data_IF_455002618404
#
_entry.id   IF_455002618404
#
_cell.length_a   1.000
_cell.length_b   1.000
_cell.length_c   1.000
_cell.angle_alpha   90.00
_cell.angle_beta   90.00
_cell.angle_gamma   90.00
#
_symmetry.space_group_name_H-M   'P 1'
#
loop_
_entity.id
_entity.type
_entity.pdbx_description
1 polymer ?
#
# COMPACT_ATOMS: atom_id res chain seq x y z
N UNK A 1 -33.92 3.69 45.52
CA UNK A 1 -32.99 2.96 45.12
C UNK A 1 -33.07 3.39 43.44
N UNK A 2 -32.80 4.29 43.03
CA UNK A 2 -33.08 4.31 41.81
C UNK A 2 -32.16 5.66 40.81
N UNK A 3 -30.78 5.80 41.58
CA UNK A 3 -29.98 6.50 41.60
C UNK A 3 -28.44 6.44 40.90
N UNK A 4 -28.02 5.11 41.29
CA UNK A 4 -26.91 4.87 40.90
C UNK A 4 -26.36 4.02 39.45
N UNK A 5 -27.56 3.75 39.07
CA UNK A 5 -27.09 3.52 37.73
C UNK A 5 -26.83 3.98 36.51
N UNK A 6 -27.66 5.12 36.76
CA UNK A 6 -27.59 6.56 35.64
C UNK A 6 -26.26 6.87 35.68
N UNK A 7 -25.32 7.00 36.50
CA UNK A 7 -23.78 7.43 36.78
C UNK A 7 -22.99 6.25 36.09
N UNK A 8 -23.21 5.12 35.79
CA UNK A 8 -22.91 4.15 35.61
C UNK A 8 -22.47 3.75 33.93
N UNK A 9 -23.60 4.28 33.89
CA UNK A 9 -24.11 4.55 31.96
C UNK A 9 -23.42 6.12 31.28
N UNK A 10 -23.08 6.63 31.80
CA UNK A 10 -22.36 8.17 31.59
C UNK A 10 -20.77 7.44 31.10
N UNK A 11 -20.18 7.06 32.13
CA UNK A 11 -18.67 7.16 32.35
C UNK A 11 -17.94 5.75 31.40
N UNK A 12 -19.07 4.57 31.01
CA UNK A 12 -18.63 3.83 30.00
C UNK A 12 -18.49 3.90 28.70
N UNK A 13 -19.63 4.83 28.31
CA UNK A 13 -19.49 5.21 26.46
C UNK A 13 -18.00 6.10 26.15
N UNK A 14 -17.02 6.29 26.65
CA UNK A 14 -16.38 7.15 26.38
C UNK A 14 -14.79 6.37 25.82
N UNK A 15 -14.54 4.89 26.51
CA UNK A 15 -13.29 4.68 26.43
C UNK A 15 -13.62 3.75 25.07
N UNK A 16 -14.36 3.25 24.27
CA UNK A 16 -14.31 2.81 22.63
C UNK A 16 -14.29 3.18 21.93
N UNK A 17 -13.46 4.42 21.41
CA UNK A 17 -13.43 5.20 20.11
C UNK A 17 -12.02 4.70 19.67
N UNK A 18 -11.29 4.58 20.76
CA UNK A 18 -9.32 4.68 19.87
C UNK A 18 -8.75 3.41 19.87
N UNK A 19 -9.22 2.47 19.71
CA UNK A 19 -9.32 1.04 18.82
C UNK A 19 -8.68 0.65 17.52
N UNK A 20 -9.18 1.68 16.84
CA UNK A 20 -9.26 1.38 14.89
C UNK A 20 -8.37 2.53 14.57
N UNK A 21 -7.48 3.68 14.84
CA UNK A 21 -6.30 3.81 14.08
C UNK A 21 -5.30 3.56 14.02
N UNK A 22 -4.73 2.29 14.41
CA UNK A 22 -3.84 1.34 13.67
C UNK A 22 -3.96 -0.05 13.26
N UNK A 23 -5.13 0.15 12.28
CA UNK A 23 -5.13 -1.22 11.82
C UNK A 23 -4.63 -0.93 10.04
N UNK A 24 -4.20 0.30 9.56
CA UNK A 24 -3.63 0.13 8.29
C UNK A 24 -2.17 1.52 8.28
N UNK A 25 -1.37 0.99 9.34
CA UNK A 25 0.00 1.36 9.56
C UNK A 25 1.34 0.43 9.90
N UNK A 26 0.83 -0.83 9.06
CA UNK A 26 1.82 -1.94 9.44
C UNK A 26 3.10 -1.15 8.53
N UNK A 27 4.36 -0.84 9.00
CA UNK A 27 5.50 -0.60 8.50
C UNK A 27 5.58 -2.62 7.40
N UNK A 28 5.25 -1.91 5.93
CA UNK A 28 5.99 -3.39 5.34
C UNK A 28 7.34 -4.12 5.93
N UNK A 29 7.26 -5.03 6.63
CA UNK A 29 8.42 -5.56 6.86
C UNK A 29 9.02 -5.93 5.38
N UNK A 30 10.16 -4.96 5.64
CA UNK A 30 11.00 -5.44 4.36
C UNK A 30 12.04 -6.53 3.70
N UNK A 31 11.08 -7.49 3.51
CA UNK A 31 11.31 -8.94 3.07
C UNK A 31 10.52 -9.43 1.73
N UNK A 32 9.72 -8.51 1.24
CA UNK A 32 9.19 -9.15 0.12
C UNK A 32 9.72 -7.83 -0.96
N UNK A 33 10.33 -8.03 -2.06
CA UNK A 33 10.43 -7.56 -3.75
C UNK A 33 9.41 -6.61 -3.86
N UNK A 34 9.39 -5.61 -4.27
CA UNK A 34 8.24 -4.77 -4.67
C UNK A 34 8.58 -4.89 -6.55
N UNK A 35 7.79 -4.51 -7.43
CA UNK A 35 8.39 -4.78 -9.11
C UNK A 35 7.31 -3.55 -9.70
N UNK A 36 7.44 -2.48 -9.66
CA UNK A 36 6.87 -1.73 -11.17
C UNK A 36 6.70 -2.01 -12.33
N UNK A 37 5.90 -1.93 -13.19
CA UNK A 37 5.52 -2.02 -14.62
C UNK A 37 5.18 -0.84 -15.69
N UNK A 38 5.41 -0.21 -15.96
CA UNK A 38 4.65 0.71 -16.97
C UNK A 38 3.87 -0.16 -18.07
N UNK A 39 4.22 -1.01 -19.04
CA UNK A 39 3.61 -1.75 -19.84
C UNK A 39 3.28 -3.21 -19.60
N UNK A 40 3.03 -3.72 -18.52
CA UNK A 40 3.08 -4.81 -18.05
C UNK A 40 4.28 -6.10 -18.62
N UNK A 41 5.35 -5.02 -19.59
CA UNK A 41 6.20 -6.43 -20.02
C UNK A 41 7.71 -6.09 -19.37
N UNK A 42 8.04 -4.54 -19.39
CA UNK A 42 9.71 -3.88 -18.44
C UNK A 42 9.28 -3.45 -17.44
N UNK A 43 9.89 -4.69 -16.07
CA UNK A 43 10.01 -4.14 -14.76
C UNK A 43 10.85 -3.47 -14.12
N UNK A 44 10.28 -3.19 -12.84
CA UNK A 44 11.93 -2.01 -12.48
C UNK A 44 11.33 -3.17 -10.49
N UNK A 45 12.45 -3.61 -9.86
CA UNK A 45 12.45 -3.53 -8.74
C UNK A 45 12.72 -2.32 -8.01
N UNK A 46 12.18 -1.97 -7.23
CA UNK A 46 11.49 -0.60 -6.78
C UNK A 46 10.93 -0.99 -4.80
N UNK A 47 12.05 -2.04 -4.50
CA UNK A 47 11.77 -2.39 -2.93
C UNK A 47 13.04 -1.55 -2.37
N UNK A 48 14.01 -1.17 -2.84
CA UNK A 48 14.54 0.39 -1.68
C UNK A 48 14.21 1.48 -2.67
N UNK A 49 13.16 1.39 -3.76
CA UNK A 49 13.29 2.68 -4.72
C UNK A 49 12.21 3.93 -3.98
N UNK A 50 12.40 5.30 -3.83
CA UNK A 50 11.46 5.97 -3.21
C UNK A 50 10.45 6.73 -3.51
N UNK A 51 9.50 6.50 -3.41
CA UNK A 51 7.82 6.86 -3.79
C UNK A 51 8.10 8.25 -4.07
N UNK A 52 7.79 9.10 -5.29
CA UNK A 52 7.78 10.44 -5.60
C UNK A 52 8.85 10.69 -6.06
N UNK A 53 10.26 10.17 -5.68
CA UNK A 53 11.45 10.35 -6.18
C UNK A 53 11.68 9.51 -7.53
N UNK A 54 11.89 7.86 -7.29
CA UNK A 54 12.24 6.97 -8.23
C UNK A 54 11.18 6.69 -8.70
N UNK A 55 9.90 6.44 -8.19
CA UNK A 55 8.80 6.19 -8.89
C UNK A 55 7.43 7.01 -8.32
N UNK A 56 6.27 6.66 -9.22
CA UNK A 56 5.32 7.45 -8.74
C UNK A 56 3.81 6.20 -8.90
N UNK A 57 2.81 6.39 -8.00
CA UNK A 57 1.45 5.34 -8.34
C UNK A 57 0.47 6.80 -8.51
N UNK A 58 0.34 6.98 -10.22
CA UNK A 58 -0.60 7.83 -10.18
C UNK A 58 -2.09 7.13 -10.18
N UNK A 59 -2.96 8.08 -9.89
CA UNK A 59 -4.39 7.59 -9.95
C UNK A 59 -4.75 7.24 -11.46
N UNK A 60 -5.42 6.75 -11.89
CA UNK A 60 -5.60 6.18 -13.58
C UNK A 60 -7.01 5.97 -13.23
N UNK A 61 -8.23 6.31 -14.47
CA UNK A 61 -9.44 5.41 -14.96
C UNK A 61 -8.89 4.21 -15.29
N UNK A 62 -9.04 3.19 -14.71
CA UNK A 62 -9.38 1.99 -15.18
C UNK A 62 -8.47 0.72 -14.61
N UNK A 63 -8.70 0.08 -14.18
CA UNK A 63 -8.15 -1.10 -13.14
C UNK A 63 -6.35 -1.61 -13.12
N UNK A 64 -5.45 -0.74 -12.98
CA UNK A 64 -4.12 -1.04 -13.16
C UNK A 64 -3.98 -1.57 -11.67
N UNK A 65 -2.64 -2.50 -11.08
CA UNK A 65 -1.84 -2.27 -9.90
C UNK A 65 -0.74 -1.48 -10.18
N UNK A 66 -0.26 -0.73 -9.32
CA UNK A 66 0.71 0.13 -9.55
C UNK A 66 2.28 -1.11 -9.11
N UNK A 67 1.79 -1.97 -8.22
CA UNK A 67 3.05 -2.56 -7.44
C UNK A 67 2.57 -3.93 -7.72
N UNK A 68 4.03 -5.16 -7.55
CA UNK A 68 3.54 -6.51 -7.76
C UNK A 68 4.46 -7.07 -6.74
N UNK A 69 4.21 -8.59 -6.38
CA UNK A 69 5.40 -9.06 -5.79
C UNK A 69 6.31 -9.59 -6.29
N UNK A 70 6.08 -9.64 -7.97
CA UNK A 70 7.09 -10.54 -9.00
C UNK A 70 7.31 -9.53 -10.07
N UNK A 71 8.47 -9.75 -10.79
CA UNK A 71 8.23 -8.97 -12.11
C UNK A 71 7.73 -10.10 -13.27
N UNK A 72 6.06 -10.27 -12.94
CA UNK A 72 5.73 -11.14 -14.26
C UNK A 72 4.26 -10.72 -14.57
N UNK A 73 3.56 -10.85 -15.54
CA UNK A 73 2.24 -11.03 -15.80
C UNK A 73 1.33 -11.86 -14.73
N UNK A 74 1.98 -12.89 -14.07
CA UNK A 74 0.84 -13.55 -12.98
C UNK A 74 1.69 -13.38 -11.65
N UNK A 75 2.44 -12.02 -11.68
CA UNK A 75 2.66 -11.42 -10.04
C UNK A 75 1.39 -11.03 -9.60
N UNK A 76 1.43 -11.51 -8.20
CA UNK A 76 0.27 -10.58 -7.42
C UNK A 76 0.63 -9.24 -6.99
N UNK A 77 -0.72 -8.03 -7.31
CA UNK A 77 -0.34 -7.12 -7.01
C UNK A 77 -0.25 -6.85 -5.47
N UNK A 78 0.55 -5.67 -5.05
CA UNK A 78 0.39 -5.16 -3.73
C UNK A 78 -0.05 -3.89 -3.89
N UNK A 79 -1.14 -3.90 -2.28
CA UNK A 79 -1.49 -2.65 -2.49
C UNK A 79 -2.91 -2.07 -2.97
N UNK A 80 -3.22 -0.73 -3.22
CA UNK A 80 -4.24 -0.48 -3.78
C UNK A 80 -4.51 -1.07 -5.39
N UNK A 81 -5.60 -1.00 -5.74
CA UNK A 81 -6.22 -0.99 -7.10
C UNK A 81 -6.16 0.55 -7.63
N UNK A 82 -6.59 0.41 -8.69
CA UNK A 82 -6.73 1.83 -9.43
C UNK A 82 -5.56 2.97 -9.87
N UNK A 83 -4.05 2.30 -9.86
CA UNK A 83 -2.78 3.23 -9.94
C UNK A 83 -2.11 2.92 -10.96
N UNK A 84 -1.56 3.58 -11.90
CA UNK A 84 -0.65 3.64 -12.95
C UNK A 84 1.19 3.80 -12.18
N UNK A 85 1.93 2.64 -12.47
CA UNK A 85 3.05 2.39 -12.39
C UNK A 85 3.63 3.99 -13.18
N UNK A 86 4.83 4.74 -12.97
CA UNK A 86 5.15 5.90 -13.64
C UNK A 86 7.02 5.59 -13.08
N UNK A 87 7.39 5.94 -13.99
CA UNK A 87 8.92 5.96 -13.43
C UNK A 87 9.42 7.17 -13.51
N UNK A 88 10.48 7.62 -12.11
CA UNK A 88 10.11 9.09 -12.10
C UNK A 88 12.65 9.23 -12.25
N UNK A 89 12.77 7.91 -11.98
CA UNK A 89 14.64 8.31 -11.95
C UNK A 89 14.61 7.07 -12.65
N UNK A 90 15.22 7.46 -14.04
CA UNK A 90 15.55 6.68 -15.49
C UNK A 90 17.01 6.08 -15.41
N UNK A 91 17.42 6.06 -14.10
CA UNK A 91 18.86 5.29 -13.33
C UNK A 91 18.30 3.95 -12.96
N UNK A 92 17.29 3.60 -12.35
CA UNK A 92 16.63 2.23 -11.97
C UNK A 92 16.43 1.53 -13.69
N UNK A 93 17.40 0.46 -13.31
CA UNK A 93 17.68 -0.41 -14.35
C UNK A 93 16.22 -1.77 -14.18
N UNK A 94 16.06 -1.75 -15.72
CA UNK A 94 14.76 -2.46 -15.96
C UNK A 94 15.12 -4.63 -15.11
N UNK A 95 14.52 -5.27 -15.09
CA UNK A 95 14.89 -6.13 -14.64
C UNK A 95 15.15 -7.14 -15.19
N UNK A 96 15.51 -7.89 -16.12
CA UNK A 96 15.85 -9.01 -17.17
C UNK A 96 15.05 -10.39 -16.96
N UNK A 97 14.06 -10.71 -17.21
CA UNK A 97 13.32 -11.82 -17.20
C UNK A 97 13.90 -12.75 -18.29
N UNK A 98 14.85 -14.05 -17.46
CA UNK A 98 15.06 -14.94 -18.21
C UNK A 98 14.33 -15.72 -18.63
#
# INVERSE_FOLDING_TARGET
MKTYALNLVRGGVFVLAAAFAFAFTQPKNGLMDEFGSEDGVTWYNVTNATPGIDYDCNEVQLPIYCLYDGPSTSANPIGDIEREFVLLNPELEPVDLD
#
